data_IF_576858840598
#
_entry.id   IF_576858840598
#
_cell.length_a   1.000
_cell.length_b   1.000
_cell.length_c   1.000
_cell.angle_alpha   90.00
_cell.angle_beta   90.00
_cell.angle_gamma   90.00
#
_symmetry.space_group_name_H-M   'P 1'
#
loop_
_entity.id
_entity.type
_entity.pdbx_description
1 polymer ?
#
# COMPACT_ATOMS: atom_id res chain seq x y z
N UNK A 1 -16.98 6.24 2.39
CA UNK A 1 -15.34 5.70 3.29
C UNK A 1 -16.74 4.85 4.24
N UNK A 2 -17.37 5.27 4.80
CA UNK A 2 -18.24 3.89 6.08
C UNK A 2 -18.38 2.76 5.67
N UNK A 3 -18.42 2.39 4.10
CA UNK A 3 -18.56 0.63 3.65
C UNK A 3 -17.18 -0.03 3.97
N UNK A 4 -16.52 0.66 3.41
CA UNK A 4 -14.99 0.18 3.33
C UNK A 4 -14.32 0.36 4.85
N UNK A 5 -14.82 1.38 5.65
CA UNK A 5 -14.09 1.13 6.98
C UNK A 5 -14.55 -0.29 7.53
N UNK A 6 -15.87 -0.20 7.77
CA UNK A 6 -16.84 -0.98 7.99
C UNK A 6 -16.34 -2.77 7.84
N UNK A 7 -16.15 -2.98 6.39
CA UNK A 7 -15.52 -4.00 6.21
C UNK A 7 -14.46 -4.33 6.49
N UNK A 8 -12.91 -3.08 6.78
CA UNK A 8 -11.88 -3.34 7.16
C UNK A 8 -11.44 -3.67 9.09
N UNK A 9 -12.86 -3.53 9.34
CA UNK A 9 -13.41 -3.65 10.86
C UNK A 9 -13.89 -5.30 10.58
N UNK A 10 -14.18 -5.50 9.88
CA UNK A 10 -14.98 -6.89 10.13
C UNK A 10 -13.66 -8.49 10.12
N UNK A 11 -12.76 -7.43 8.94
CA UNK A 11 -12.01 -8.52 8.33
C UNK A 11 -10.57 -8.35 9.19
N UNK A 12 -10.78 -7.34 10.10
CA UNK A 12 -9.59 -7.02 11.02
C UNK A 12 -8.38 -6.54 10.14
N UNK A 13 -8.57 -5.11 9.16
CA UNK A 13 -7.49 -5.13 8.06
C UNK A 13 -7.43 -3.77 7.95
N UNK A 14 -6.06 -3.01 8.02
CA UNK A 14 -6.29 -1.66 7.99
C UNK A 14 -6.53 -0.99 6.58
N UNK A 15 -7.77 -0.38 6.73
CA UNK A 15 -8.58 -0.06 4.96
C UNK A 15 -7.67 1.36 4.73
N UNK A 16 -6.94 1.60 5.29
CA UNK A 16 -5.99 3.00 4.87
C UNK A 16 -4.56 3.36 4.76
N UNK A 17 -3.89 2.08 4.87
CA UNK A 17 -2.27 1.62 4.52
C UNK A 17 -2.01 1.68 3.55
N UNK A 18 -0.79 1.70 2.92
CA UNK A 18 -0.32 1.69 1.53
C UNK A 18 0.90 0.77 1.52
N UNK A 19 1.22 -0.39 2.34
CA UNK A 19 2.83 -0.84 2.10
C UNK A 19 3.01 -1.45 1.67
N UNK A 20 2.21 -1.83 0.58
CA UNK A 20 2.03 -2.59 -1.04
C UNK A 20 2.74 -1.98 -2.05
N UNK A 21 3.17 -0.35 -1.62
CA UNK A 21 3.57 0.72 -2.99
C UNK A 21 4.91 0.63 -2.69
N UNK A 22 5.77 0.44 -1.35
CA UNK A 22 7.09 1.00 -0.84
C UNK A 22 8.33 0.28 -1.78
N UNK A 23 8.06 -1.13 -1.66
CA UNK A 23 9.07 -2.05 -3.16
C UNK A 23 9.08 -1.39 -4.09
N UNK A 24 7.78 -1.37 -5.04
CA UNK A 24 7.70 -1.02 -6.32
C UNK A 24 8.76 0.39 -6.35
N UNK A 25 8.56 1.31 -5.37
CA UNK A 25 9.41 2.43 -5.59
C UNK A 25 10.70 2.37 -5.10
N UNK A 26 11.65 1.97 -4.38
CA UNK A 26 12.56 1.18 -4.06
C UNK A 26 13.34 0.63 -5.27
N UNK A 27 12.30 -0.35 -5.94
CA UNK A 27 12.79 -0.82 -7.32
C UNK A 27 12.93 -0.36 -8.78
N UNK A 28 12.26 0.82 -8.61
CA UNK A 28 12.05 2.02 -9.72
C UNK A 28 13.06 2.86 -9.40
N UNK A 29 13.54 2.96 -8.34
CA UNK A 29 14.52 3.97 -7.96
C UNK A 29 16.07 3.27 -8.21
N UNK A 30 16.30 2.13 -7.95
CA UNK A 30 17.55 1.38 -7.90
C UNK A 30 17.74 1.20 -9.56
N UNK A 31 16.65 0.45 -10.52
CA UNK A 31 16.37 0.95 -12.24
C UNK A 31 17.14 2.39 -12.26
N UNK A 32 16.47 3.39 -11.91
CA UNK A 32 16.45 4.57 -12.57
C UNK A 32 18.06 5.12 -12.69
N UNK A 33 18.48 4.55 -11.47
CA UNK A 33 20.44 4.94 -10.76
C UNK A 33 20.86 4.16 -11.79
N UNK A 34 20.61 3.29 -12.02
CA UNK A 34 21.61 2.13 -12.66
C UNK A 34 21.67 2.58 -13.99
N UNK A 35 21.15 3.25 -14.87
CA UNK A 35 20.70 3.77 -16.31
C UNK A 35 21.57 5.15 -16.48
#
# INVERSE_FOLDING_TARGET
EHKIFVQGVIWNIFSYDQFGVELGKELAQKIYEKN
#
